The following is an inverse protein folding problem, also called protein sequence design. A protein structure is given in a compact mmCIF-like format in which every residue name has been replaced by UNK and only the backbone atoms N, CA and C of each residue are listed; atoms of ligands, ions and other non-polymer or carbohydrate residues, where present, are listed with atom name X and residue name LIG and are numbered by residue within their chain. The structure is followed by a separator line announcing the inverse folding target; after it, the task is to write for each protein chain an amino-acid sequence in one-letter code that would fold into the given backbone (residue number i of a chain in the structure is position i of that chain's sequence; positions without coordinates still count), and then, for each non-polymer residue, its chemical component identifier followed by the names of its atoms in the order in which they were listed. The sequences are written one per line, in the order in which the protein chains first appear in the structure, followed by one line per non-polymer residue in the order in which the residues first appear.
data_IF_559090020198
#
_entry.id   IF_559090020198
#
_cell.length_a   1.000
_cell.length_b   1.000
_cell.length_c   1.000
_cell.angle_alpha   90.00
_cell.angle_beta   90.00
_cell.angle_gamma   90.00
#
_symmetry.space_group_name_H-M   'P 1'
#
loop_
_entity.id
_entity.type
_entity.pdbx_description
1 polymer ?
#
# COMPACT_ATOMS: atom_id res chain seq x y z
N UNK A 1 21.94 0.48 -19.60
CA UNK A 1 21.13 1.01 -19.72
C UNK A 1 21.52 2.47 -20.57
N UNK A 2 22.65 3.02 -20.78
CA UNK A 2 22.59 4.06 -21.73
C UNK A 2 22.66 3.81 -22.98
N UNK A 3 23.02 2.10 -23.46
CA UNK A 3 22.45 2.07 -24.84
C UNK A 3 21.30 2.09 -25.39
N UNK A 4 20.33 1.59 -24.29
CA UNK A 4 19.44 1.62 -25.21
C UNK A 4 18.76 3.09 -25.46
N UNK A 5 19.33 4.07 -24.80
CA UNK A 5 19.07 5.29 -25.08
C UNK A 5 19.94 6.23 -25.95
N UNK A 6 21.28 5.66 -27.01
CA UNK A 6 22.24 6.24 -27.35
C UNK A 6 21.53 6.33 -28.59
N UNK A 7 21.73 7.98 -29.06
CA UNK A 7 21.67 8.47 -30.26
C UNK A 7 20.13 9.41 -29.95
N UNK A 8 19.43 9.50 -29.34
CA UNK A 8 18.63 10.75 -28.81
C UNK A 8 18.95 11.66 -27.41
N UNK A 9 18.97 12.59 -28.02
CA UNK A 9 20.04 13.77 -27.12
C UNK A 9 19.12 14.14 -25.89
N UNK A 10 17.32 14.13 -26.26
CA UNK A 10 16.95 13.97 -24.50
C UNK A 10 17.07 13.23 -23.88
N UNK A 11 17.58 11.89 -24.35
CA UNK A 11 17.28 10.62 -23.22
C UNK A 11 18.83 10.56 -23.00
N UNK A 12 20.06 10.81 -23.65
CA UNK A 12 20.99 11.01 -22.63
C UNK A 12 21.60 11.98 -21.77
N UNK A 13 21.07 13.01 -21.81
CA UNK A 13 20.64 14.00 -21.07
C UNK A 13 20.31 14.03 -19.74
N UNK A 14 18.91 13.17 -19.81
CA UNK A 14 18.39 13.13 -18.82
C UNK A 14 17.57 11.83 -18.48
N UNK A 15 18.55 10.66 -18.80
CA UNK A 15 18.16 9.23 -18.52
C UNK A 15 17.38 8.54 -17.70
N UNK A 16 16.52 8.86 -16.65
CA UNK A 16 15.63 8.95 -15.75
C UNK A 16 14.41 9.34 -16.17
N UNK A 17 13.87 10.44 -16.90
CA UNK A 17 12.83 11.04 -17.35
C UNK A 17 12.67 10.03 -18.27
N UNK A 18 13.30 9.57 -19.29
CA UNK A 18 13.08 8.77 -20.27
C UNK A 18 13.19 7.59 -20.35
N UNK A 19 13.46 6.96 -19.12
CA UNK A 19 13.36 5.33 -19.13
C UNK A 19 11.54 5.01 -18.97
N UNK A 20 10.63 6.30 -18.66
CA UNK A 20 9.38 6.26 -18.91
C UNK A 20 8.59 7.12 -19.34
N UNK A 21 8.80 7.80 -20.69
CA UNK A 21 8.44 9.76 -20.69
C UNK A 21 7.08 9.50 -20.56
N UNK A 22 6.44 8.62 -20.92
CA UNK A 22 5.03 8.92 -21.28
C UNK A 22 4.92 9.51 -22.90
N UNK A 23 3.40 9.71 -22.94
CA UNK A 23 3.31 10.54 -24.65
C UNK A 23 4.41 11.96 -24.79
N UNK A 24 5.10 11.65 -25.69
CA UNK A 24 6.19 12.90 -26.23
C UNK A 24 5.72 12.92 -27.59
N UNK A 25 6.39 13.72 -28.70
CA UNK A 25 6.70 14.41 -29.56
C UNK A 25 8.08 13.81 -29.99
N UNK A 26 7.60 12.43 -31.26
CA UNK A 26 9.56 12.25 -31.38
C UNK A 26 10.20 12.81 -32.31
N UNK A 27 9.34 14.13 -32.85
CA UNK A 27 10.36 14.90 -33.67
C UNK A 27 11.31 16.03 -32.46
N UNK A 28 10.28 16.49 -31.63
CA UNK A 28 11.08 17.42 -31.20
C UNK A 28 11.67 17.13 -29.31
N UNK A 29 10.99 16.26 -29.04
CA UNK A 29 11.57 15.37 -27.66
C UNK A 29 10.41 16.01 -26.51
N UNK A 30 9.63 16.91 -27.05
CA UNK A 30 8.53 17.64 -25.99
C UNK A 30 7.57 16.71 -25.72
N UNK A 31 7.74 15.92 -24.07
CA UNK A 31 6.78 15.65 -23.51
C UNK A 31 5.20 16.29 -23.15
N UNK A 32 4.33 15.37 -23.64
CA UNK A 32 3.07 16.04 -23.04
C UNK A 32 2.50 15.42 -21.66
N UNK A 33 2.56 16.80 -20.73
CA UNK A 33 2.27 16.36 -19.21
C UNK A 33 1.14 17.17 -19.30
N UNK A 34 0.12 16.42 -18.71
CA UNK A 34 -0.83 16.52 -18.73
C UNK A 34 -1.30 17.56 -16.78
N UNK A 35 -2.02 18.92 -17.32
CA UNK A 35 -2.11 19.99 -15.69
C UNK A 35 -2.86 18.69 -15.17
N UNK A 36 -1.98 18.51 -13.69
CA UNK A 36 -2.57 17.87 -12.73
C UNK A 36 -2.79 19.24 -11.17
N UNK A 37 -3.02 20.13 -11.78
CA UNK A 37 -3.50 21.05 -10.87
C UNK A 37 -4.89 21.18 -9.75
N UNK A 38 -5.05 20.83 -8.82
CA UNK A 38 -6.65 20.88 -8.33
C UNK A 38 -6.48 19.33 -7.82
N UNK A 39 -5.44 18.50 -8.57
CA UNK A 39 -5.53 17.07 -8.22
C UNK A 39 -4.99 16.81 -7.07
N UNK A 40 -5.30 15.54 -6.36
CA UNK A 40 -4.81 14.71 -5.65
C UNK A 40 -3.52 14.09 -5.83
N UNK A 41 -2.49 14.21 -4.84
CA UNK A 41 -1.51 14.05 -5.37
C UNK A 41 -1.17 12.57 -5.32
N UNK A 42 0.58 11.85 -6.11
CA UNK A 42 0.71 10.81 -5.81
C UNK A 42 0.86 10.26 -4.53
N UNK A 43 0.66 8.83 -4.09
CA UNK A 43 1.07 8.53 -2.84
C UNK A 43 2.47 8.38 -2.87
N UNK A 44 3.21 8.18 -3.60
CA UNK A 44 4.91 8.56 -4.13
C UNK A 44 5.18 9.61 -2.97
N UNK A 45 4.46 11.00 -4.05
CA UNK A 45 5.06 11.96 -3.63
C UNK A 45 4.49 12.72 -2.41
N UNK A 46 3.61 12.18 -1.52
CA UNK A 46 3.12 11.66 -0.40
C UNK A 46 3.85 11.73 0.46
N UNK A 47 4.50 10.71 0.23
CA UNK A 47 5.61 9.70 0.89
C UNK A 47 6.96 10.25 0.61
N UNK A 48 7.48 10.78 -0.21
CA UNK A 48 8.74 11.44 -0.64
C UNK A 48 8.73 13.01 0.25
N UNK A 49 7.72 13.78 0.56
CA UNK A 49 7.78 14.67 0.92
C UNK A 49 7.31 14.41 2.50
N UNK A 50 6.29 13.79 2.85
CA UNK A 50 6.17 13.31 4.02
C UNK A 50 7.93 12.65 4.85
N UNK A 51 8.14 12.18 4.24
CA UNK A 51 9.49 11.96 4.41
C UNK A 51 10.72 12.73 4.83
N UNK A 52 10.79 13.62 4.02
CA UNK A 52 11.54 14.79 4.59
C UNK A 52 11.01 15.65 5.51
N UNK A 53 9.84 16.11 5.32
CA UNK A 53 9.55 16.37 6.48
C UNK A 53 9.75 15.75 7.87
N UNK A 54 9.54 14.61 8.20
CA UNK A 54 10.10 13.71 9.44
C UNK A 54 11.38 13.78 9.74
N UNK A 55 12.42 13.94 8.47
CA UNK A 55 14.13 13.55 8.43
C UNK A 55 14.00 15.50 8.76
N UNK A 56 13.79 15.94 8.59
CA UNK A 56 13.95 17.65 9.34
C UNK A 56 13.84 17.62 11.18
N UNK A 57 12.41 17.00 11.39
CA UNK A 57 12.25 16.80 13.13
C UNK A 57 13.08 15.30 13.35
N UNK A 58 13.53 14.58 12.70
CA UNK A 58 14.02 13.43 13.51
C UNK A 58 15.56 13.02 12.90
N UNK A 59 16.73 13.59 13.68
CA UNK A 59 18.17 13.52 12.70
C UNK A 59 18.51 11.79 12.26
N UNK A 60 17.78 11.33 12.82
CA UNK A 60 18.30 9.41 13.12
C UNK A 60 17.18 9.20 11.95
N UNK A 61 16.55 9.67 11.07
CA UNK A 61 15.51 9.36 10.10
C UNK A 61 16.67 9.41 8.62
N UNK A 62 17.16 7.95 8.18
CA UNK A 62 17.63 7.69 6.73
C UNK A 62 16.64 7.16 5.74
N UNK A 63 16.44 7.29 4.43
CA UNK A 63 16.35 6.85 2.73
C UNK A 63 16.77 5.99 2.61
N UNK A 64 16.27 4.63 2.25
CA UNK A 64 16.76 3.79 1.59
C UNK A 64 15.96 3.44 0.40
N UNK A 65 16.91 3.08 -0.91
CA UNK A 65 15.96 2.63 -1.90
C UNK A 65 16.64 2.02 -3.42
N UNK A 66 16.38 0.84 -3.83
CA UNK A 66 17.08 0.01 -4.51
C UNK A 66 16.62 0.45 -6.41
N UNK A 67 17.53 1.25 -6.94
CA UNK A 67 17.39 2.29 -8.34
C UNK A 67 16.00 2.28 -8.10
N UNK A 68 15.32 2.89 -7.61
CA UNK A 68 14.18 3.43 -7.77
C UNK A 68 14.00 4.99 -6.85
N UNK A 69 14.63 6.31 -6.97
CA UNK A 69 14.86 7.06 -6.43
C UNK A 69 13.81 8.05 -6.70
N UNK A 70 13.55 8.24 -8.48
CA UNK A 70 12.36 8.87 -8.66
C UNK A 70 11.11 8.55 -8.93
N UNK A 71 11.32 7.09 -8.88
CA UNK A 71 10.09 6.24 -8.80
C UNK A 71 9.38 6.10 -7.81
N UNK A 72 9.98 6.11 -6.65
CA UNK A 72 9.39 6.09 -4.92
C UNK A 72 9.90 7.79 -4.10
N UNK A 73 9.40 8.64 -5.24
CA UNK A 73 9.82 10.06 -4.50
C UNK A 73 11.07 9.94 -3.71
N UNK A 74 11.93 9.06 -3.55
CA UNK A 74 13.22 9.22 -2.53
C UNK A 74 14.07 10.01 -3.28
N UNK A 75 14.32 10.71 -4.49
CA UNK A 75 14.87 12.01 -4.74
C UNK A 75 15.08 13.19 -3.69
N UNK A 76 13.77 13.55 -3.39
CA UNK A 76 13.48 14.55 -2.56
C UNK A 76 13.97 14.72 -1.58
N UNK A 77 14.14 13.66 -1.03
CA UNK A 77 15.27 13.43 0.26
C UNK A 77 16.64 13.31 -0.58
N UNK A 78 16.88 13.21 -1.22
CA UNK A 78 18.40 12.75 -1.45
C UNK A 78 18.66 14.53 -2.25
N UNK A 79 18.00 15.49 -2.79
CA UNK A 79 18.21 16.82 -2.88
C UNK A 79 18.24 17.19 -1.99
N UNK A 80 17.43 17.44 -0.85
CA UNK A 80 17.51 18.26 0.27
C UNK A 80 18.63 17.68 1.08
N UNK A 81 19.00 16.10 1.32
CA UNK A 81 19.70 15.80 2.82
C UNK A 81 20.06 14.79 2.22
N UNK A 82 21.73 14.96 1.38
CA UNK A 82 22.08 14.03 -0.04
C UNK A 82 23.33 12.78 1.39
N UNK A 83 23.28 13.20 2.04
CA UNK A 83 23.94 12.29 2.69
C UNK A 83 23.56 11.23 4.06
N UNK A 84 21.38 11.41 3.65
CA UNK A 84 20.85 10.45 4.29
C UNK A 84 19.83 9.74 3.44
N UNK A 85 20.29 9.47 2.54
CA UNK A 85 19.54 9.23 1.13
C UNK A 85 20.47 8.01 0.95
N UNK A 86 20.28 6.85 0.42
CA UNK A 86 20.81 6.34 -0.63
C UNK A 86 20.19 5.11 -1.73
N UNK A 87 20.84 5.37 -2.31
CA UNK A 87 20.53 4.25 -4.04
C UNK A 87 21.78 2.99 -3.81
N UNK A 88 21.00 1.68 -3.02
CA UNK A 88 21.89 0.69 -3.35
C UNK A 88 22.07 -0.12 -5.05
N UNK A 89 21.42 0.42 -5.75
CA UNK A 89 21.52 -0.01 -6.91
C UNK A 89 19.94 -1.41 -6.81
N UNK A 90 20.43 -1.80 -7.94
CA UNK A 90 18.94 -3.20 -8.36
C UNK A 90 19.41 -4.21 -7.51
N UNK A 91 19.05 -4.11 -5.76
CA UNK A 91 19.95 -5.16 -4.92
C UNK A 91 19.08 -5.07 -3.77
N UNK A 92 17.02 -5.35 -3.86
CA UNK A 92 16.28 -5.55 -2.74
C UNK A 92 17.13 -6.17 -1.61
N UNK A 93 17.37 -7.33 -1.99
CA UNK A 93 17.71 -7.68 -0.51
C UNK A 93 19.17 -7.00 0.56
N UNK A 94 19.79 -6.58 -0.23
CA UNK A 94 20.81 -5.49 0.49
C UNK A 94 20.49 -4.09 0.53
N UNK A 95 19.59 -3.67 0.02
CA UNK A 95 18.50 -2.41 0.64
C UNK A 95 18.33 -3.05 2.29
N UNK A 96 17.95 -3.85 2.38
CA UNK A 96 16.55 -4.78 3.57
C UNK A 96 17.89 -4.78 4.51
N UNK A 97 19.24 -6.00 4.14
CA UNK A 97 20.13 -5.80 4.86
C UNK A 97 21.00 -4.50 5.43
N UNK A 98 20.99 -4.16 4.89
CA UNK A 98 21.68 -1.77 4.60
C UNK A 98 20.56 -1.09 5.57
N UNK A 99 19.74 -1.76 5.69
CA UNK A 99 18.85 -0.64 6.93
C UNK A 99 18.51 -1.79 7.97
N UNK A 100 18.59 -2.99 8.11
CA UNK A 100 18.51 -3.41 9.29
C UNK A 100 20.42 -2.76 9.96
N UNK A 101 21.29 -3.34 9.67
CA UNK A 101 22.75 -2.26 9.81
C UNK A 101 22.68 -1.51 10.55
N UNK A 102 21.83 -0.49 9.79
CA UNK A 102 21.60 1.15 10.48
C UNK A 102 20.91 1.01 11.44
N UNK A 103 19.55 0.61 11.19
CA UNK A 103 18.52 0.30 12.47
C UNK A 103 19.27 -0.18 14.10
N UNK A 104 20.01 -1.09 14.01
CA UNK A 104 20.96 -1.81 14.76
C UNK A 104 21.80 -0.77 15.41
N UNK A 105 22.32 0.32 14.43
CA UNK A 105 23.30 1.51 14.97
C UNK A 105 22.38 2.52 15.65
N UNK A 106 21.35 2.30 15.51
CA UNK A 106 20.49 3.39 16.11
C UNK A 106 19.91 4.54 15.43
N UNK A 107 19.92 4.38 14.06
CA UNK A 107 19.04 5.28 12.77
C UNK A 107 17.97 4.49 12.95
N UNK A 108 16.61 4.94 11.98
CA UNK A 108 15.73 5.07 11.49
C UNK A 108 15.10 4.57 10.21
N UNK A 109 15.56 3.84 9.51
CA UNK A 109 15.83 3.50 8.47
C UNK A 109 14.56 3.37 7.47
N UNK A 110 13.79 4.45 6.35
CA UNK A 110 12.98 4.12 5.66
C UNK A 110 13.26 3.44 4.15
N UNK A 111 13.03 2.09 3.94
CA UNK A 111 13.39 1.42 2.86
C UNK A 111 11.96 1.33 1.97
N UNK A 112 12.55 2.23 1.23
CA UNK A 112 11.41 2.03 -0.11
C UNK A 112 11.68 0.96 -1.57
N UNK A 113 10.75 0.43 -1.64
CA UNK A 113 11.12 -1.04 -2.66
C UNK A 113 9.17 -1.03 -3.62
N UNK A 114 9.50 -1.39 -4.46
CA UNK A 114 8.27 -1.72 -4.59
C UNK A 114 7.52 -3.10 -4.34
N UNK A 115 6.38 -2.94 -4.21
CA UNK A 115 5.66 -4.24 -3.42
C UNK A 115 6.53 -5.90 -4.13
N UNK A 116 5.86 -5.82 -5.41
CA UNK A 116 6.59 -7.11 -6.57
C UNK A 116 8.11 -7.44 -6.35
N UNK A 117 8.76 -6.33 -5.80
CA UNK A 117 10.71 -6.32 -6.00
C UNK A 117 11.19 -6.51 -4.82
N UNK A 118 10.00 -6.17 -3.83
CA UNK A 118 10.74 -6.53 -2.18
C UNK A 118 10.23 -8.70 -2.03
N UNK A 119 9.81 -9.26 -2.93
CA UNK A 119 9.68 -10.20 -3.02
C UNK A 119 11.22 -10.83 -2.62
N UNK A 120 12.10 -10.13 -3.60
CA UNK A 120 13.19 -11.09 -3.63
C UNK A 120 14.24 -9.97 -2.24
N UNK A 121 13.69 -9.87 -1.61
CA UNK A 121 13.92 -9.59 -0.24
C UNK A 121 13.59 -10.16 1.09
N UNK A 122 13.01 -11.31 1.00
CA UNK A 122 11.77 -11.71 1.59
C UNK A 122 12.35 -12.49 2.88
N UNK A 123 13.51 -13.25 2.66
CA UNK A 123 14.71 -13.79 3.54
C UNK A 123 15.36 -12.93 4.28
N UNK A 124 16.11 -11.76 4.02
CA UNK A 124 16.33 -10.61 4.37
C UNK A 124 15.66 -9.83 5.55
N UNK A 125 13.82 -10.04 5.08
CA UNK A 125 13.08 -9.22 6.07
C UNK A 125 12.60 -10.06 7.01
N UNK A 126 12.79 -11.48 7.16
CA UNK A 126 13.03 -12.56 8.13
C UNK A 126 14.28 -12.42 8.96
N UNK A 127 15.56 -12.80 8.59
CA UNK A 127 16.82 -12.78 9.23
C UNK A 127 17.23 -11.85 9.43
N UNK A 128 17.68 -10.39 8.86
CA UNK A 128 17.90 -9.24 9.09
C UNK A 128 17.34 -8.31 9.55
N UNK A 129 16.04 -8.65 9.69
CA UNK A 129 15.15 -7.21 11.13
C UNK A 129 14.18 -7.93 11.18
N UNK A 130 12.98 -9.01 10.96
CA UNK A 130 12.36 -9.51 12.26
C UNK A 130 12.76 -10.26 13.30
N UNK A 131 13.90 -11.17 13.26
CA UNK A 131 14.04 -12.24 13.59
C UNK A 131 14.90 -10.76 15.46
N UNK A 132 15.14 -10.11 14.90
CA UNK A 132 16.22 -8.92 15.63
C UNK A 132 14.76 -8.27 16.07
N UNK A 133 14.15 -7.60 15.66
CA UNK A 133 12.82 -6.59 16.06
C UNK A 133 13.53 -5.48 15.99
N UNK A 134 14.43 -5.07 14.30
CA UNK A 134 14.77 -3.91 13.87
C UNK A 134 14.13 -2.80 13.82
N UNK A 135 13.79 -1.92 14.11
CA UNK A 135 12.64 -0.73 13.50
C UNK A 135 13.22 -0.29 12.58
N UNK A 136 12.67 -0.40 11.49
CA UNK A 136 12.90 -0.75 9.97
C UNK A 136 11.78 -0.12 9.51
N UNK A 137 11.38 0.82 8.99
CA UNK A 137 10.19 1.12 7.82
C UNK A 137 10.23 0.11 6.53
N UNK A 138 9.74 -0.27 6.34
CA UNK A 138 9.61 -1.08 4.98
C UNK A 138 8.30 -0.05 4.22
N UNK A 139 8.52 0.81 3.19
CA UNK A 139 7.73 1.14 2.57
C UNK A 139 7.18 0.64 1.17
N UNK A 140 6.16 -0.31 1.12
CA UNK A 140 6.00 -1.08 -0.16
C UNK A 140 5.29 0.14 -0.90
N UNK A 141 5.72 0.33 -2.24
CA UNK A 141 5.20 1.16 -3.32
C UNK A 141 4.81 0.13 -4.28
N UNK A 142 3.82 0.67 -4.93
CA UNK A 142 3.31 -0.14 -5.73
C UNK A 142 2.39 -1.53 -5.31
N UNK A 143 2.13 -1.34 -4.22
CA UNK A 143 1.05 -2.52 -3.37
C UNK A 143 -0.51 -2.23 -4.74
N UNK A 144 -1.13 -3.84 -4.67
CA UNK A 144 -2.31 -3.99 -5.93
C UNK A 144 -1.62 -4.22 -7.28
N UNK A 145 -2.90 -3.89 -8.28
CA UNK A 145 -2.53 -3.90 -9.10
C UNK A 145 -2.30 -2.27 -9.37
N UNK A 146 -1.31 -2.53 -10.33
CA UNK A 146 -0.39 -0.96 -11.08
C UNK A 146 -0.41 -0.57 -12.85
N UNK A 147 -1.54 -1.41 -13.02
CA UNK A 147 -1.52 -0.95 -14.66
C UNK A 147 -0.71 -1.89 -15.63
N UNK A 148 -0.12 -0.64 -16.68
CA UNK A 148 0.32 -0.99 -17.39
C UNK A 148 1.87 -1.69 -17.67
N UNK A 149 2.48 -1.20 -16.46
CA UNK A 149 3.44 -2.68 -16.28
C UNK A 149 3.58 -4.11 -16.15
N UNK A 150 1.87 -4.61 -16.09
CA UNK A 150 1.55 -5.97 -15.56
C UNK A 150 1.84 -6.67 -14.46
N UNK A 151 2.34 -7.76 -14.96
CA UNK A 151 1.83 -9.30 -13.71
C UNK A 151 3.57 -8.98 -12.93
N UNK A 152 4.40 -8.67 -13.87
CA UNK A 152 5.98 -8.60 -13.45
C UNK A 152 6.00 -7.43 -11.86
N UNK A 153 4.92 -6.23 -12.31
CA UNK A 153 4.94 -5.21 -11.42
C UNK A 153 3.85 -5.13 -10.26
N UNK A 154 2.65 -5.84 -10.27
CA UNK A 154 2.04 -5.92 -9.07
C UNK A 154 2.13 -6.33 -8.07
N UNK A 155 2.20 -5.50 -7.27
CA UNK A 155 2.06 -6.06 -5.68
C UNK A 155 0.69 -6.78 -4.89
N UNK A 156 0.70 -7.55 -5.43
CA UNK A 156 -0.68 -8.77 -5.17
C UNK A 156 0.05 -9.12 -3.93
N UNK A 157 1.07 -10.05 -3.97
CA UNK A 157 1.34 -11.06 -3.05
C UNK A 157 1.85 -10.45 -1.64
N UNK A 158 2.07 -8.89 -1.12
CA UNK A 158 2.71 -8.70 -0.05
C UNK A 158 2.54 -9.00 1.13
N UNK A 159 0.78 -8.98 1.18
CA UNK A 159 -0.08 -9.63 2.58
C UNK A 159 0.48 -10.38 2.45
N UNK A 160 -0.61 -11.25 1.46
CA UNK A 160 -0.17 -12.98 1.96
C UNK A 160 1.87 -13.63 2.52
N UNK A 161 2.34 -12.81 2.06
CA UNK A 161 3.97 -13.70 2.23
C UNK A 161 4.35 -13.24 3.44
N UNK A 162 4.22 -12.03 3.97
CA UNK A 162 4.48 -10.65 5.18
C UNK A 162 3.66 -11.27 6.68
N UNK A 163 2.16 -11.45 6.19
CA UNK A 163 1.78 -11.78 7.27
C UNK A 163 2.27 -12.63 8.36
N UNK A 164 2.56 -13.43 7.88
CA UNK A 164 2.98 -14.71 8.68
C UNK A 164 4.36 -14.87 9.31
N UNK A 165 5.38 -13.76 8.79
CA UNK A 165 6.36 -12.85 9.76
C UNK A 165 6.43 -12.47 10.94
N UNK A 166 6.54 -12.97 12.37
CA UNK A 166 6.59 -12.73 14.05
C UNK A 166 7.07 -11.29 13.59
N UNK A 167 6.76 -10.40 14.47
CA UNK A 167 6.87 -9.17 14.76
C UNK A 167 6.61 -7.76 13.95
N UNK A 168 6.67 -8.30 12.32
CA UNK A 168 5.66 -7.40 12.04
C UNK A 168 4.62 -6.91 12.37
N UNK A 169 4.59 -5.34 12.09
CA UNK A 169 3.69 -4.75 12.17
C UNK A 169 3.17 -4.26 10.39
N UNK A 170 2.34 -4.44 9.83
CA UNK A 170 1.85 -4.44 8.29
C UNK A 170 0.35 -3.15 8.55
N UNK A 171 0.57 -2.33 7.87
CA UNK A 171 -0.76 -1.73 7.35
C UNK A 171 -0.38 -1.61 5.69
N UNK A 172 -1.70 -0.30 5.84
CA UNK A 172 -2.42 -0.35 4.59
C UNK A 172 -3.24 0.85 4.83
N UNK A 173 -2.70 2.63 4.33
CA UNK A 173 -3.62 3.89 4.68
C UNK A 173 -4.59 3.58 3.55
N UNK A 174 -5.68 4.54 3.74
CA UNK A 174 -6.65 4.28 2.82
C UNK A 174 -7.00 5.64 1.82
N UNK A 175 -5.68 6.71 2.52
CA UNK A 175 -5.78 7.69 1.97
C UNK A 175 -4.13 8.19 2.27
N UNK A 176 -4.05 9.63 2.06
CA UNK A 176 -2.84 10.26 1.66
C UNK A 176 -2.41 10.59 3.14
N UNK A 177 -3.59 10.87 4.05
CA UNK A 177 -3.57 11.59 5.77
C UNK A 177 -2.88 10.47 6.30
N UNK A 178 -3.52 9.78 6.17
CA UNK A 178 -3.34 7.70 6.95
C UNK A 178 -1.71 7.82 6.25
N UNK A 179 -1.34 7.96 5.20
CA UNK A 179 -0.25 7.42 5.04
C UNK A 179 1.02 7.70 5.81
N UNK A 180 1.22 9.28 5.60
CA UNK A 180 1.70 10.45 6.59
C UNK A 180 1.22 10.32 7.73
N UNK A 181 0.41 10.10 8.26
CA UNK A 181 0.45 9.43 9.66
C UNK A 181 0.84 8.28 10.26
N UNK A 182 0.57 7.61 9.67
CA UNK A 182 1.42 5.84 9.46
C UNK A 182 2.91 6.00 9.80
N UNK A 183 3.27 6.84 8.21
CA UNK A 183 5.31 7.10 8.38
C UNK A 183 5.46 7.51 9.84
N UNK A 184 4.48 8.52 9.99
CA UNK A 184 5.10 9.41 11.27
C UNK A 184 5.09 8.09 12.95
N UNK A 185 3.61 7.33 12.91
CA UNK A 185 3.94 6.31 13.73
C UNK A 185 4.69 5.58 13.96
N UNK A 186 5.15 4.91 12.14
CA UNK A 186 6.20 4.25 12.47
C UNK A 186 7.49 4.61 12.64
N UNK A 187 7.60 5.57 13.09
CA UNK A 187 9.22 5.98 13.11
C UNK A 187 9.12 6.17 14.77
N UNK A 188 8.17 6.29 15.43
CA UNK A 188 8.34 6.27 17.39
C UNK A 188 8.81 5.39 17.73
N UNK A 189 9.34 5.34 19.26
CA UNK A 189 9.64 4.15 20.07
C UNK A 189 9.34 3.07 19.89
N UNK A 190 10.09 2.34 20.01
CA UNK A 190 9.08 1.02 20.32
C UNK A 190 8.26 0.23 19.14
N UNK A 191 8.29 0.57 18.25
CA UNK A 191 7.28 -0.03 17.22
C UNK A 191 8.02 -1.40 16.27
N UNK A 192 9.41 -0.90 16.84
CA UNK A 192 9.68 -2.77 16.30
C UNK A 192 9.85 -2.22 14.09
N UNK A 193 10.15 -3.61 13.45
CA UNK A 193 9.81 -3.56 11.94
C UNK A 193 8.40 -3.26 11.44
N UNK A 194 7.92 -1.94 10.63
CA UNK A 194 7.31 -1.20 10.71
C UNK A 194 6.83 -1.80 8.72
N UNK A 195 5.87 -2.15 8.02
CA UNK A 195 5.19 -2.07 7.08
C UNK A 195 4.64 -1.52 6.64
N UNK A 196 4.41 -0.23 5.48
CA UNK A 196 3.73 0.07 4.89
C UNK A 196 3.40 0.09 3.56
N UNK A 197 1.79 -0.50 2.89
CA UNK A 197 1.55 -0.69 1.40
C UNK A 197 1.03 0.20 1.15
N UNK A 198 1.36 0.66 0.00
CA UNK A 198 0.48 1.87 -0.84
C UNK A 198 0.50 1.51 -2.33
N UNK A 199 -0.76 2.25 -3.27
CA UNK A 199 -0.54 1.77 -4.34
C UNK A 199 0.26 2.66 -5.11
N UNK A 200 0.56 2.56 -6.39
CA UNK A 200 0.66 3.65 -7.70
C UNK A 200 -0.44 4.25 -7.89
N UNK A 201 -0.45 5.12 -7.77
CA UNK A 201 -1.45 6.31 -8.54
C UNK A 201 -1.62 7.66 -7.66
N UNK A 202 -2.63 8.24 -7.88
CA UNK A 202 -3.16 9.37 -7.42
C UNK A 202 -4.16 9.01 -6.03
N UNK A 203 -4.34 9.81 -4.95
CA UNK A 203 -5.01 9.36 -3.93
C UNK A 203 -6.40 10.13 -3.88
N UNK A 204 -7.42 10.19 -3.29
CA UNK A 204 -8.72 10.89 -3.15
C UNK A 204 -8.78 12.05 -2.37
N UNK A 205 -7.32 12.90 -1.52
CA UNK A 205 -7.45 14.31 -0.69
C UNK A 205 -6.37 15.11 -1.59
N UNK A 206 -7.12 15.85 -2.11
CA UNK A 206 -6.57 17.33 -2.60
C UNK A 206 -5.64 17.90 -1.37
N UNK A 207 -6.35 18.32 -0.55
CA UNK A 207 -5.71 18.90 0.78
C UNK A 207 -5.28 17.27 1.86
N UNK A 208 -4.26 16.92 1.20
CA UNK A 208 -3.65 16.05 1.93
C UNK A 208 -3.09 15.81 3.57
N UNK A 209 -2.01 16.99 3.49
CA UNK A 209 -1.15 18.00 4.55
C UNK A 209 -2.12 17.98 6.03
N UNK A 210 -2.21 17.55 6.70
CA UNK A 210 -2.48 16.90 8.16
C UNK A 210 -1.60 17.04 9.42
N UNK A 211 -2.28 17.66 10.87
CA UNK A 211 -0.82 17.05 11.81
C UNK A 211 -0.71 15.69 11.78
N UNK A 212 0.81 15.57 12.30
CA UNK A 212 1.57 14.56 12.21
C UNK A 212 0.97 13.78 13.80
N UNK A 213 0.13 12.99 13.94
CA UNK A 213 -0.37 12.35 14.73
C UNK A 213 -0.36 10.67 14.82
N UNK A 214 -0.18 10.34 15.63
CA UNK A 214 0.05 8.34 16.26
C UNK A 214 -1.41 8.00 15.38
N UNK A 215 -1.62 7.11 14.60
CA UNK A 215 -2.50 6.22 14.98
C UNK A 215 -2.14 4.59 15.38
N UNK A 216 -2.70 4.14 16.64
CA UNK A 216 -2.72 3.50 17.37
C UNK A 216 -2.12 1.93 16.62
N UNK A 217 -1.25 1.79 16.62
CA UNK A 217 -1.00 -0.15 16.18
C UNK A 217 -2.14 -0.99 16.32
N UNK A 218 -2.54 -1.76 15.16
CA UNK A 218 -3.58 -2.87 15.05
C UNK A 218 -5.27 -2.53 15.59
N UNK A 219 -5.32 -0.71 15.68
CA UNK A 219 -6.60 -0.33 15.39
C UNK A 219 -7.35 0.15 13.97
N UNK A 220 -8.37 -0.77 13.93
CA UNK A 220 -9.22 -0.56 12.90
C UNK A 220 -10.13 0.94 13.29
N UNK A 221 -11.03 0.96 12.30
CA UNK A 221 -12.18 2.18 12.27
C UNK A 221 -13.19 2.05 12.01
N UNK A 222 -14.37 1.99 12.53
CA UNK A 222 -15.76 2.36 11.95
C UNK A 222 -16.22 3.46 10.72
N UNK A 223 -16.22 3.04 9.41
CA UNK A 223 -16.05 4.28 8.87
C UNK A 223 -17.70 4.84 8.76
N UNK A 224 -18.75 3.65 8.69
CA UNK A 224 -20.54 3.77 8.28
C UNK A 224 -20.83 2.39 9.61
N UNK A 225 -21.94 2.57 9.95
CA UNK A 225 -23.04 2.11 10.90
C UNK A 225 -23.61 1.12 9.85
N UNK A 226 -24.35 -0.20 10.25
CA UNK A 226 -25.22 -0.88 9.66
C UNK A 226 -25.26 -1.98 10.72
N UNK A 227 -26.22 -2.49 10.26
CA UNK A 227 -26.87 -4.00 10.87
C UNK A 227 -26.82 -5.24 10.25
N UNK A 228 -27.30 -5.46 8.62
CA UNK A 228 -27.58 -6.20 8.17
C UNK A 228 -25.92 -6.68 7.69
N UNK A 229 -25.19 -6.55 6.66
CA UNK A 229 -24.12 -6.76 6.31
C UNK A 229 -22.77 -5.82 6.78
N UNK A 230 -22.22 -6.35 7.33
CA UNK A 230 -20.88 -6.06 7.73
C UNK A 230 -19.37 -5.85 6.47
N UNK A 231 -18.47 -5.01 5.65
CA UNK A 231 -17.98 -4.44 4.85
C UNK A 231 -16.83 -4.30 5.44
N UNK A 232 -15.74 -5.33 5.64
CA UNK A 232 -14.55 -5.29 5.92
C UNK A 232 -13.60 -4.57 4.83
N UNK A 233 -12.73 -3.19 4.75
CA UNK A 233 -11.58 -2.89 3.88
C UNK A 233 -10.22 -3.15 4.31
N UNK A 234 -9.07 -2.69 3.56
CA UNK A 234 -7.86 -2.60 3.89
C UNK A 234 -7.47 -1.59 2.56
N UNK A 235 -7.22 -0.50 3.13
CA UNK A 235 -6.08 0.44 1.82
C UNK A 235 -7.19 1.08 1.49
N UNK A 236 -6.32 2.06 0.07
CA UNK A 236 -7.23 2.60 -0.95
C UNK A 236 -8.53 1.79 -1.34
N UNK A 237 -8.88 0.58 -1.87
CA UNK A 237 -9.87 -0.02 -2.48
C UNK A 237 -10.98 0.14 -1.39
N UNK A 238 -10.94 0.13 -0.07
CA UNK A 238 -12.07 0.91 0.79
C UNK A 238 -12.63 2.19 0.19
N UNK A 239 -12.13 2.99 -0.28
CA UNK A 239 -13.38 4.60 -1.39
C UNK A 239 -13.89 3.95 -2.34
N UNK A 240 -13.63 2.34 -3.08
CA UNK A 240 -14.22 2.25 -3.81
C UNK A 240 -16.01 1.40 -3.19
N UNK A 241 -15.45 0.67 -2.26
CA UNK A 241 -16.37 0.21 -1.41
C UNK A 241 -16.98 1.18 -0.42
N UNK A 242 -16.86 2.25 -0.59
CA UNK A 242 -17.58 2.75 0.16
C UNK A 242 -18.70 3.34 -1.16
N UNK A 243 -18.63 3.78 -2.32
CA UNK A 243 -19.07 4.24 -3.61
C UNK A 243 -20.09 3.42 -3.55
N UNK A 244 -19.72 1.49 -3.53
CA UNK A 244 -20.69 0.04 -3.98
C UNK A 244 -21.46 -0.06 -2.51
N UNK A 245 -21.33 0.24 -1.87
CA UNK A 245 -21.94 0.53 -0.07
C UNK A 245 -23.17 1.33 -0.32
N UNK A 246 -22.98 2.62 -0.42
CA UNK A 246 -24.18 3.91 -1.29
C UNK A 246 -24.95 3.13 -2.02
N UNK A 247 -24.33 2.86 -3.07
CA UNK A 247 -25.71 2.49 -4.17
C UNK A 247 -26.28 0.83 -3.46
N UNK A 248 -25.33 -0.39 -3.05
CA UNK A 248 -26.02 -1.33 -2.33
C UNK A 248 -27.44 -1.14 -1.56
N UNK A 249 -27.51 -0.10 -0.72
CA UNK A 249 -28.03 0.35 0.23
C UNK A 249 -29.56 1.13 -0.30
N UNK A 250 -29.16 2.05 -1.34
CA UNK A 250 -30.55 2.28 -1.80
C UNK A 250 -31.24 1.41 -3.09
N UNK A 251 -30.40 0.50 -3.56
CA UNK A 251 -31.18 -0.93 -4.30
C UNK A 251 -31.65 -1.87 -3.76
N UNK A 252 -30.84 -2.33 -2.30
CA UNK A 252 -31.41 -3.68 -1.44
C UNK A 252 -32.38 -2.80 -0.44
N UNK A 253 -32.24 -1.54 0.02
CA UNK A 253 -33.39 -1.15 1.32
C UNK A 253 -32.16 -2.08 2.84
N UNK A 254 -31.07 -2.04 2.21
CA UNK A 254 -30.12 -2.59 3.47
C UNK A 254 -29.58 -1.37 4.16
N UNK A 255 -28.78 -1.87 5.23
CA UNK A 255 -28.07 -1.22 6.33
C UNK A 255 -26.66 -1.74 6.40
N UNK A 256 -25.87 -1.52 5.77
CA UNK A 256 -24.46 -1.50 5.75
C UNK A 256 -23.31 -0.86 6.31
N UNK A 257 -22.70 -1.98 7.29
CA UNK A 257 -21.67 -1.55 7.83
C UNK A 257 -20.14 -1.47 7.25
N UNK A 258 -19.56 -0.27 7.64
CA UNK A 258 -18.33 -0.53 6.73
C UNK A 258 -16.82 0.15 7.71
N UNK A 259 -16.28 -1.04 7.36
CA UNK A 259 -15.08 -0.98 8.63
C UNK A 259 -13.24 -0.95 7.47
N UNK A 260 -12.63 -0.03 7.67
CA UNK A 260 -11.14 0.09 7.54
C UNK A 260 -10.28 -0.72 8.49
N UNK A 261 -9.85 -1.49 8.52
CA UNK A 261 -8.95 -2.24 9.60
C UNK A 261 -7.47 -1.59 9.82
N UNK A 262 -7.02 -0.91 8.68
CA UNK A 262 -5.57 -0.01 8.55
C UNK A 262 -4.86 -1.09 8.96
N UNK A 263 -4.68 -2.34 9.83
CA UNK A 263 -3.39 -3.22 10.24
C UNK A 263 -3.84 -4.44 9.45
N UNK A 264 -3.44 -5.17 8.97
CA UNK A 264 -3.53 -6.67 8.21
C UNK A 264 -2.82 -7.54 9.67
N UNK A 265 -1.51 -6.51 10.39
CA UNK A 265 -0.98 -6.98 11.64
C UNK A 265 -0.67 -6.29 12.21
N UNK A 266 -0.61 -5.70 13.89
CA UNK A 266 -2.00 -6.73 14.49
C UNK A 266 -3.05 -6.55 13.89
N UNK A 267 -4.25 -7.63 14.16
CA UNK A 267 -5.42 -7.18 13.42
C UNK A 267 -6.19 -6.51 14.53
N UNK A 268 -7.00 -6.02 14.59
CA UNK A 268 -8.06 -5.31 15.84
C UNK A 268 -9.13 -6.27 16.68
N UNK A 269 -8.50 -6.98 16.84
CA UNK A 269 -9.31 -8.53 17.94
C UNK A 269 -10.60 -7.71 18.21
N UNK A 270 -10.50 -6.75 18.94
CA UNK A 270 -11.94 -5.79 19.28
C UNK A 270 -13.03 -5.62 18.11
N UNK A 271 -12.79 -4.95 17.49
CA UNK A 271 -13.49 -4.89 15.97
C UNK A 271 -13.81 -5.69 15.69
N UNK A 272 -12.85 -7.01 15.52
CA UNK A 272 -13.41 -8.36 14.96
C UNK A 272 -14.48 -9.11 15.55
N UNK A 273 -14.35 -8.82 17.22
CA UNK A 273 -15.28 -9.54 18.07
C UNK A 273 -16.56 -9.11 18.17
N UNK A 274 -16.61 -7.62 17.64
CA UNK A 274 -17.72 -6.49 17.80
C UNK A 274 -18.58 -7.48 16.15
N UNK A 275 -17.74 -7.46 15.39
CA UNK A 275 -18.30 -7.68 14.07
C UNK A 275 -18.85 -9.50 13.88
N UNK A 276 -17.86 -10.25 14.71
CA UNK A 276 -18.28 -11.38 14.63
C UNK A 276 -19.08 -12.12 15.35
N UNK A 277 -20.16 -11.22 16.49
CA UNK A 277 -21.10 -11.11 17.66
C UNK A 277 -22.37 -10.55 16.94
N UNK A 278 -21.76 -9.50 15.83
CA UNK A 278 -23.32 -8.69 15.31
C UNK A 278 -23.68 -9.28 14.18
N UNK A 279 -22.85 -10.17 13.38
CA UNK A 279 -23.29 -10.08 11.73
C UNK A 279 -23.23 -11.50 11.25
N UNK A 280 -24.16 -11.34 10.68
CA UNK A 280 -24.72 -12.96 10.02
C UNK A 280 -23.67 -13.28 8.93
N UNK A 281 -23.66 -11.83 8.09
CA UNK A 281 -23.12 -11.78 6.52
C UNK A 281 -21.89 -10.82 6.62
N UNK A 282 -20.32 -11.47 6.16
CA UNK A 282 -19.36 -10.62 6.31
C UNK A 282 -18.77 -10.88 4.75
N UNK A 283 -18.38 -9.29 4.33
CA UNK A 283 -18.00 -8.93 2.96
C UNK A 283 -16.38 -8.44 3.31
N UNK A 284 -15.58 -9.13 2.61
CA UNK A 284 -14.04 -8.97 2.84
C UNK A 284 -13.38 -8.28 1.98
N UNK A 285 -13.01 -6.83 1.67
CA UNK A 285 -12.40 -6.47 0.50
C UNK A 285 -11.21 -5.97 0.35
N UNK A 286 -10.16 -6.65 -0.69
CA UNK A 286 -8.29 -5.98 -0.47
C UNK A 286 -8.09 -6.10 -1.73
N UNK A 287 -7.31 -5.39 -1.83
CA UNK A 287 -6.57 -4.78 -3.16
C UNK A 287 -5.00 -5.95 -2.66
N UNK A 288 -5.24 -7.27 -2.69
CA UNK A 288 -4.17 -8.59 -2.92
C UNK A 288 -4.50 -9.44 -2.71
N UNK A 289 -3.63 -10.82 -3.47
CA UNK A 289 -4.18 -11.84 -3.79
C UNK A 289 -5.48 -12.38 -2.45
N UNK A 290 -6.19 -12.82 -3.41
CA UNK A 290 -7.42 -13.41 -2.36
C UNK A 290 -7.06 -14.51 -1.72
N UNK A 291 -6.28 -15.32 -2.01
CA UNK A 291 -5.46 -16.31 -1.14
C UNK A 291 -4.07 -16.00 -0.36
N UNK A 292 -4.61 -15.70 1.13
CA UNK A 292 -3.81 -15.55 2.65
C UNK A 292 -3.31 -14.35 2.93
N UNK A 293 -4.39 -13.19 2.45
CA UNK A 293 -4.57 -11.42 2.67
C UNK A 293 -5.17 -11.53 3.92
N UNK A 294 -5.72 -10.37 4.12
CA UNK A 294 -6.69 -9.99 4.43
C UNK A 294 -7.73 -10.87 4.92
N UNK A 295 -9.05 -11.00 3.99
CA UNK A 295 -9.87 -12.22 3.90
C UNK A 295 -9.70 -13.30 4.49
N UNK A 296 -8.32 -13.94 4.16
CA UNK A 296 -8.26 -14.94 4.55
C UNK A 296 -7.49 -15.26 6.53
N UNK A 297 -7.04 -14.16 7.03
CA UNK A 297 -6.74 -13.72 8.13
C UNK A 297 -8.30 -13.13 9.16
N UNK A 298 -8.88 -13.02 8.36
CA UNK A 298 -10.39 -12.87 9.40
C UNK A 298 -11.48 -14.50 9.25
N UNK A 299 -11.01 -14.61 8.06
CA UNK A 299 -11.60 -16.49 8.50
C UNK A 299 -10.95 -16.96 9.44
N UNK A 300 -9.58 -17.26 9.71
CA UNK A 300 -8.94 -17.77 10.45
C UNK A 300 -9.59 -17.19 12.10
N UNK A 301 -9.63 -15.80 11.93
CA UNK A 301 -9.75 -15.12 13.48
C UNK A 301 -10.94 -15.77 13.99
N UNK A 302 -12.19 -15.49 12.87
CA UNK A 302 -13.58 -16.03 13.32
C UNK A 302 -13.81 -17.62 13.22
N UNK A 303 -12.82 -18.47 12.66
CA UNK A 303 -12.52 -20.02 12.88
C UNK A 303 -12.12 -19.79 14.46
N UNK A 304 -10.96 -19.64 14.76
CA UNK A 304 -10.32 -19.54 16.39
C UNK A 304 -11.42 -19.21 17.70
N UNK A 305 -12.18 -18.38 16.85
CA UNK A 305 -13.13 -17.63 17.96
C UNK A 305 -14.60 -18.11 18.30
N UNK A 306 -14.83 -19.18 16.89
CA UNK A 306 -16.17 -20.02 17.28
C UNK A 306 -17.44 -19.07 16.38
N UNK A 307 -17.14 -17.94 15.94
CA UNK A 307 -17.97 -17.19 15.09
C UNK A 307 -18.24 -17.42 14.03
N UNK A 308 -19.37 -17.69 13.13
CA UNK A 308 -20.17 -18.50 12.33
C UNK A 308 -20.71 -17.58 11.09
N UNK A 309 -20.13 -16.46 10.78
CA UNK A 309 -21.06 -15.95 10.02
C UNK A 309 -20.17 -16.47 8.85
N UNK A 310 -21.38 -16.22 7.39
CA UNK A 310 -21.15 -16.63 6.28
C UNK A 310 -20.09 -16.02 5.74
N UNK A 311 -18.84 -15.47 5.61
CA UNK A 311 -17.76 -14.95 4.87
C UNK A 311 -17.31 -14.89 3.82
N UNK A 312 -18.27 -14.00 2.66
CA UNK A 312 -17.68 -13.46 1.15
C UNK A 312 -16.29 -12.74 0.78
N UNK A 313 -15.22 -13.19 0.06
CA UNK A 313 -13.97 -12.15 -0.10
C UNK A 313 -14.01 -11.94 -1.71
N UNK A 314 -13.42 -10.79 -1.79
CA UNK A 314 -12.95 -10.07 -2.99
C UNK A 314 -11.83 -9.29 -2.71
N UNK A 315 -10.65 -9.80 -4.11
CA UNK A 315 -9.71 -9.76 -3.80
C UNK A 315 -9.33 -9.66 -5.35
N UNK A 316 -7.61 -9.84 -5.95
CA UNK A 316 -7.11 -10.41 -7.08
C UNK A 316 -7.58 -11.71 -7.01
N UNK A 317 -7.66 -12.72 -8.05
CA UNK A 317 -8.28 -13.78 -8.03
C UNK A 317 -6.92 -14.25 -7.97
N UNK A 318 -7.18 -15.87 -8.23
CA UNK A 318 -6.07 -17.00 -8.07
C UNK A 318 -5.09 -17.20 -9.56
N UNK A 319 -5.12 -15.82 -10.46
CA UNK A 319 -4.41 -15.45 -11.47
C UNK A 319 -3.50 -14.35 -11.75
N UNK A 320 -2.50 -14.34 -13.00
CA UNK A 320 -1.60 -13.98 -13.04
C UNK A 320 -2.29 -12.74 -13.76
N UNK A 321 -2.63 -11.35 -13.58
CA UNK A 321 -3.45 -10.66 -13.85
C UNK A 321 -2.69 -10.06 -15.36
N UNK A 322 -2.78 -9.64 -16.61
CA UNK A 322 -2.04 -8.71 -17.48
C UNK A 322 -2.18 -7.29 -17.27
N UNK A 323 -1.41 -7.07 -18.23
CA UNK A 323 -1.41 -5.72 -18.30
C UNK A 323 -2.17 -4.72 -18.73
N UNK A 324 -3.01 -3.31 -18.20
CA UNK A 324 -3.84 -2.74 -18.76
C UNK A 324 -4.26 -1.67 -17.53
N UNK A 325 -5.17 -0.66 -17.82
CA UNK A 325 -4.85 0.25 -17.00
C UNK A 325 -5.47 -0.11 -15.25
N UNK A 326 -5.63 0.56 -14.53
CA UNK A 326 -5.53 0.10 -12.95
C UNK A 326 -7.47 -0.15 -13.16
N UNK A 327 -8.05 1.23 -14.02
CA UNK A 327 -9.21 0.76 -14.01
C UNK A 327 -10.07 -0.41 -14.56
N UNK A 328 -9.33 -0.80 -15.99
CA UNK A 328 -10.08 -2.05 -16.48
C UNK A 328 -9.52 -3.36 -15.54
N UNK A 329 -8.42 -3.83 -14.90
CA UNK A 329 -8.01 -4.42 -14.38
C UNK A 329 -8.86 -4.42 -12.88
N UNK A 330 -9.14 -3.28 -12.59
CA UNK A 330 -10.00 -3.86 -11.17
C UNK A 330 -11.41 -4.31 -12.40
N UNK A 331 -11.95 -3.84 -12.87
CA UNK A 331 -13.25 -4.36 -13.71
C UNK A 331 -12.75 -5.71 -14.06
N UNK A 332 -12.21 -6.37 -14.79
CA UNK A 332 -11.69 -7.46 -14.64
C UNK A 332 -11.47 -8.71 -13.38
N UNK A 333 -11.58 -8.44 -12.91
CA UNK A 333 -11.25 -8.69 -11.10
C UNK A 333 -12.33 -8.41 -10.23
N UNK A 334 -13.54 -7.78 -10.64
CA UNK A 334 -14.38 -7.48 -9.84
C UNK A 334 -14.30 -6.77 -8.51
N UNK A 335 -13.36 -5.90 -9.04
CA UNK A 335 -12.94 -5.22 -7.81
C UNK A 335 -12.98 -3.81 -8.01
N UNK A 336 -13.63 -3.60 -8.97
CA UNK A 336 -14.37 -1.76 -9.41
C UNK A 336 -16.01 -2.09 -8.74
N UNK A 337 -16.40 -0.41 -8.65
CA UNK A 337 -17.91 -0.28 -7.97
C UNK A 337 -18.72 -1.42 -8.42
N UNK A 338 -18.99 -1.15 -9.99
CA UNK A 338 -20.23 -2.43 -10.09
C UNK A 338 -19.91 -3.93 -9.31
N UNK A 339 -18.73 -3.93 -9.67
CA UNK A 339 -17.77 -5.68 -9.18
C UNK A 339 -18.90 -6.12 -7.79
N UNK A 340 -17.54 -4.83 -7.20
CA UNK A 340 -18.10 -4.95 -5.78
C UNK A 340 -20.12 -5.26 -5.37
N UNK A 341 -20.84 -4.18 -6.12
CA UNK A 341 -22.09 -4.05 -5.98
C UNK A 341 -22.91 -5.22 -6.50
N UNK A 342 -22.39 -5.52 -7.47
CA UNK A 342 -22.89 -6.84 -7.74
C UNK A 342 -22.54 -8.54 -7.04
N UNK A 343 -21.04 -8.13 -6.35
CA UNK A 343 -21.14 -9.46 -5.15
C UNK A 343 -21.85 -9.01 -3.84
N UNK A 344 -22.56 -7.64 -3.38
CA UNK A 344 -23.06 -7.49 -2.39
C UNK A 344 -24.12 -8.15 -2.93
N UNK A 345 -25.26 -7.77 -3.95
CA UNK A 345 -26.58 -8.47 -4.86
C UNK A 345 -26.51 -9.74 -4.62
N UNK A 346 -25.22 -10.58 -4.74
CA UNK A 346 -25.30 -12.44 -5.09
C UNK A 346 -25.49 -12.63 -3.28
N UNK A 347 -24.82 -11.90 -2.34
CA UNK A 347 -24.39 -12.31 -1.49
C UNK A 347 -25.75 -12.23 -0.23
N UNK A 348 -26.55 -11.26 -0.81
CA UNK A 348 -27.71 -11.17 0.37
C UNK A 348 -28.78 -11.84 -0.39
N UNK A 349 -29.00 -12.39 -1.61
CA UNK A 349 -29.97 -12.95 -2.03
C UNK A 349 -29.94 -14.33 -2.14
#
# INVERSE_FOLDING_TARGET
TTLFRSGFGPAEKHATEWHAPGKFDPVTGERFIANTEGMPPLFQDVFGNTLVELAEANPKIVGVTPAMPSGCSMNILMEKMPKRAFDVGIAEGHAVTFSGGMAKDGLQPFCNIYSSFMQRAHDNIIHDVAIQNLPVVLCLDRAGLVGEDGPTHHGAFDMACLRPIPNLTISSPMDEQELRRLMYTAQLPDKGPFVIRYPRGRGVLVNWKCPLEEIPVGKGRKLKEGNDLAVITIGPIGNIAARAITRAEADLNLSIAHYDLRFLKPLDEELLHEIGQKFQHVLTIEDGIIKGGMGSAILEFMADNEYKPTVKRIGIPNLFVEHGSVAELYQLCGMDEEGILTKIKEFIN
#
